data_IF_467191144713
#
_entry.id   IF_467191144713
#
_cell.length_a   1.000
_cell.length_b   1.000
_cell.length_c   1.000
_cell.angle_alpha   90.00
_cell.angle_beta   90.00
_cell.angle_gamma   90.00
#
_symmetry.space_group_name_H-M   'P 1'
#
loop_
_entity.id
_entity.type
_entity.pdbx_description
1 polymer ?
#
# COMPACT_ATOMS: atom_id res chain seq x y z
N UNK A 1 49.71 -13.37 -40.71
CA UNK A 1 49.61 -14.92 -40.37
C UNK A 1 49.01 -14.89 -39.07
N UNK A 2 47.45 -15.38 -39.25
CA UNK A 2 46.66 -15.88 -38.30
C UNK A 2 45.30 -16.34 -39.04
N UNK A 3 44.84 -17.37 -39.26
CA UNK A 3 43.84 -18.05 -39.88
C UNK A 3 42.51 -17.88 -39.38
N UNK A 4 41.48 -17.45 -39.46
CA UNK A 4 39.85 -17.74 -38.94
C UNK A 4 39.71 -18.92 -39.65
N UNK A 5 39.29 -20.12 -39.00
CA UNK A 5 38.71 -21.22 -39.51
C UNK A 5 36.89 -21.07 -38.90
N UNK A 6 36.16 -21.75 -39.91
CA UNK A 6 34.67 -21.36 -39.34
C UNK A 6 34.45 -22.92 -39.80
N UNK A 7 33.90 -23.23 -38.60
CA UNK A 7 33.34 -24.76 -38.13
C UNK A 7 32.05 -24.74 -38.30
N UNK A 8 31.29 -25.88 -38.78
CA UNK A 8 29.90 -25.79 -39.21
C UNK A 8 29.34 -27.18 -38.39
N UNK A 9 28.44 -26.59 -37.26
CA UNK A 9 27.50 -27.41 -36.63
C UNK A 9 26.73 -28.16 -37.39
N UNK A 10 26.82 -29.61 -37.44
CA UNK A 10 25.77 -30.34 -38.16
C UNK A 10 24.56 -30.57 -36.85
N UNK A 11 23.33 -30.57 -37.57
CA UNK A 11 22.09 -31.04 -37.32
C UNK A 11 22.14 -32.41 -36.62
N UNK A 12 22.33 -33.07 -35.78
CA UNK A 12 21.36 -34.03 -35.45
C UNK A 12 19.97 -33.92 -34.37
N UNK A 13 18.97 -34.81 -35.35
CA UNK A 13 17.46 -34.72 -34.93
C UNK A 13 17.79 -35.87 -33.89
N UNK A 14 16.84 -35.29 -32.33
CA UNK A 14 16.49 -36.50 -31.52
C UNK A 14 15.16 -36.27 -31.36
N UNK A 15 13.92 -37.03 -31.83
CA UNK A 15 12.96 -37.21 -31.70
C UNK A 15 12.42 -37.58 -30.05
N UNK A 16 12.31 -36.41 -29.70
CA UNK A 16 11.55 -36.90 -27.64
C UNK A 16 10.02 -36.53 -27.97
N UNK A 17 9.47 -37.54 -27.24
CA UNK A 17 8.17 -37.97 -27.39
C UNK A 17 7.42 -36.64 -26.37
N UNK A 18 6.22 -36.28 -26.86
CA UNK A 18 5.83 -35.21 -26.25
C UNK A 18 4.58 -35.67 -25.31
N UNK A 19 5.22 -36.09 -23.85
CA UNK A 19 4.11 -36.46 -22.82
C UNK A 19 2.93 -34.83 -23.08
N UNK A 20 1.94 -35.34 -23.47
CA UNK A 20 0.97 -34.07 -22.93
C UNK A 20 0.96 -34.24 -21.45
N UNK A 21 1.51 -33.49 -20.55
CA UNK A 21 1.18 -32.79 -19.34
C UNK A 21 -0.18 -32.03 -20.37
N UNK A 22 -0.96 -32.21 -19.71
CA UNK A 22 -2.08 -31.53 -18.82
C UNK A 22 -1.47 -30.58 -17.73
N UNK A 23 -1.22 -29.31 -18.43
CA UNK A 23 -1.25 -28.27 -17.53
C UNK A 23 -2.64 -27.42 -17.10
N UNK A 24 -2.98 -27.91 -16.26
CA UNK A 24 -3.63 -27.54 -15.39
C UNK A 24 -3.31 -25.95 -14.75
N UNK A 25 -3.49 -24.89 -15.48
CA UNK A 25 -3.13 -24.09 -15.77
C UNK A 25 -3.18 -23.12 -14.03
N UNK A 26 -2.46 -23.14 -12.95
CA UNK A 26 -2.32 -22.67 -11.94
C UNK A 26 -2.36 -21.14 -12.44
N UNK A 27 -3.47 -20.24 -12.69
CA UNK A 27 -2.69 -18.69 -13.11
C UNK A 27 -2.46 -18.29 -11.41
N UNK A 28 -0.81 -17.56 -11.27
CA UNK A 28 -0.88 -17.17 -10.54
C UNK A 28 -1.16 -15.51 -10.53
N UNK A 29 -1.64 -15.47 -9.44
CA UNK A 29 -2.27 -13.32 -9.30
C UNK A 29 -1.81 -12.48 -9.86
N UNK A 30 -0.38 -12.55 -10.35
CA UNK A 30 0.04 -11.64 -11.04
C UNK A 30 0.25 -11.63 -12.31
N UNK A 31 -0.55 -12.26 -12.90
CA UNK A 31 -0.74 -12.57 -14.89
C UNK A 31 -1.41 -11.55 -15.16
N UNK A 32 -1.44 -10.92 -16.26
CA UNK A 32 -2.52 -10.35 -17.12
C UNK A 32 -3.37 -11.60 -17.43
N UNK A 33 -5.03 -11.16 -17.14
CA UNK A 33 -6.02 -11.73 -17.10
C UNK A 33 -6.39 -11.07 -18.50
N UNK A 34 -6.70 -12.17 -19.77
CA UNK A 34 -7.24 -11.08 -20.88
C UNK A 34 -8.44 -11.42 -20.97
N UNK A 35 -9.42 -10.30 -20.89
CA UNK A 35 -10.72 -11.00 -21.23
C UNK A 35 -10.85 -10.88 -22.65
N UNK A 36 -12.71 -10.67 -23.00
CA UNK A 36 -13.09 -11.04 -24.29
C UNK A 36 -12.75 -9.64 -24.75
N UNK A 37 -12.31 -9.03 -25.84
CA UNK A 37 -11.67 -7.83 -26.26
C UNK A 37 -10.29 -6.69 -25.67
N UNK A 38 -9.60 -7.84 -25.01
CA UNK A 38 -8.31 -7.65 -24.91
C UNK A 38 -7.51 -7.81 -26.22
N UNK A 39 -6.85 -6.64 -26.48
CA UNK A 39 -6.08 -6.82 -27.96
C UNK A 39 -4.72 -7.82 -27.67
N UNK A 40 -4.78 -8.76 -28.69
CA UNK A 40 -3.43 -9.22 -28.17
C UNK A 40 -1.93 -9.00 -28.52
N UNK A 41 -1.92 -7.49 -29.09
CA UNK A 41 -1.23 -6.87 -29.25
C UNK A 41 -0.86 -5.81 -28.42
N UNK A 42 0.60 -4.88 -27.91
CA UNK A 42 0.26 -3.90 -27.23
C UNK A 42 -0.30 -2.79 -28.35
N UNK A 43 -1.28 -1.88 -28.05
CA UNK A 43 -1.68 -0.67 -29.41
C UNK A 43 -0.52 0.34 -28.51
N UNK A 44 -0.11 1.06 -29.85
CA UNK A 44 0.66 2.06 -29.71
C UNK A 44 -0.01 3.44 -29.95
N UNK A 45 -0.90 3.29 -30.53
CA UNK A 45 -2.00 4.57 -30.48
C UNK A 45 -1.67 5.44 -28.64
N UNK A 46 -2.10 6.75 -28.68
CA UNK A 46 -2.23 7.80 -28.13
C UNK A 46 -3.83 8.02 -27.74
N UNK A 47 -4.58 7.70 -26.68
CA UNK A 47 -5.69 7.98 -26.60
C UNK A 47 -5.61 8.97 -25.34
N UNK A 48 -6.07 10.19 -25.81
CA UNK A 48 -6.40 11.62 -25.59
C UNK A 48 -7.75 11.66 -25.85
N UNK A 49 -8.59 12.41 -24.35
CA UNK A 49 -9.79 13.37 -24.77
C UNK A 49 -9.22 14.39 -23.67
N UNK A 50 -9.94 15.38 -24.61
CA UNK A 50 -9.75 16.81 -23.66
C UNK A 50 -8.62 16.88 -22.87
N UNK A 51 -7.69 16.21 -22.97
CA UNK A 51 -5.98 16.17 -22.84
C UNK A 51 -4.66 16.46 -23.84
N UNK A 52 -3.51 16.79 -23.43
CA UNK A 52 -3.02 17.01 -23.93
C UNK A 52 -1.34 16.05 -23.24
N UNK A 53 -0.80 14.97 -23.87
CA UNK A 53 0.87 15.05 -23.05
C UNK A 53 1.73 15.80 -23.41
N UNK A 54 2.76 16.75 -22.14
CA UNK A 54 3.65 18.04 -22.51
C UNK A 54 4.67 17.06 -22.48
N UNK A 55 4.85 15.99 -21.79
CA UNK A 55 6.10 15.28 -21.93
C UNK A 55 5.74 14.49 -20.92
N UNK A 56 6.70 13.02 -21.41
CA UNK A 56 7.56 12.10 -20.99
C UNK A 56 8.65 11.95 -19.90
N UNK A 57 8.82 11.92 -19.00
CA UNK A 57 9.50 11.63 -18.11
C UNK A 57 10.06 10.68 -17.31
N UNK A 58 11.49 9.82 -18.03
CA UNK A 58 11.49 8.38 -17.36
C UNK A 58 12.96 8.41 -16.79
N UNK A 59 13.08 8.21 -15.78
CA UNK A 59 14.04 7.99 -15.59
C UNK A 59 15.65 6.89 -15.47
N UNK A 60 15.14 6.43 -16.68
CA UNK A 60 15.88 4.70 -17.12
C UNK A 60 15.55 3.36 -16.56
N UNK A 61 14.67 3.46 -15.35
CA UNK A 61 13.89 2.10 -14.89
C UNK A 61 12.51 2.89 -14.36
N UNK A 62 11.52 1.38 -14.59
CA UNK A 62 10.47 1.70 -13.85
C UNK A 62 10.41 1.73 -12.48
N UNK A 63 9.39 3.28 -12.23
CA UNK A 63 9.21 3.66 -11.01
C UNK A 63 7.75 3.61 -10.61
N UNK A 64 7.87 2.26 -10.09
CA UNK A 64 6.66 1.83 -8.86
C UNK A 64 6.20 2.57 -8.45
N UNK A 65 5.32 2.10 -7.39
CA UNK A 65 5.14 2.96 -5.58
C UNK A 65 4.06 4.03 -6.02
N UNK A 66 3.49 4.95 -4.72
CA UNK A 66 2.86 5.62 -4.89
C UNK A 66 4.35 7.52 -4.91
N UNK A 67 3.13 7.93 -5.26
CA UNK A 67 3.86 9.39 -5.18
C UNK A 67 2.97 10.91 -4.89
N UNK A 68 3.26 11.57 -4.53
CA UNK A 68 3.00 12.60 -3.96
C UNK A 68 3.10 14.16 -4.51
N UNK A 69 2.50 14.94 -4.40
CA UNK A 69 2.71 16.36 -5.35
C UNK A 69 2.79 17.71 -3.83
N UNK A 70 4.33 18.06 -3.75
CA UNK A 70 4.48 19.42 -3.35
C UNK A 70 4.65 20.88 -4.00
N UNK A 71 3.74 22.05 -2.99
CA UNK A 71 4.09 22.91 -3.95
C UNK A 71 4.43 24.18 -3.15
N UNK A 72 5.86 24.98 -3.28
CA UNK A 72 6.59 25.65 -2.55
C UNK A 72 6.64 26.90 -3.64
N UNK A 73 5.85 28.10 -3.28
CA UNK A 73 5.42 29.20 -4.24
C UNK A 73 5.52 28.46 -5.69
N UNK A 74 5.92 28.87 -6.40
CA UNK A 74 6.11 28.68 -7.64
C UNK A 74 6.88 27.42 -8.16
N UNK A 75 7.24 26.99 -7.26
CA UNK A 75 8.04 25.36 -7.80
C UNK A 75 6.62 23.84 -7.64
N UNK A 76 6.79 23.05 -7.87
CA UNK A 76 6.33 21.94 -8.08
C UNK A 76 6.98 20.52 -7.96
N UNK A 77 7.19 20.11 -6.65
CA UNK A 77 7.89 18.60 -6.64
C UNK A 77 7.13 17.09 -6.67
N UNK A 78 7.24 16.40 -7.05
CA UNK A 78 6.54 14.86 -6.76
C UNK A 78 7.94 13.71 -6.10
N UNK A 79 7.42 13.93 -4.78
CA UNK A 79 8.08 13.41 -4.06
C UNK A 79 7.50 11.47 -4.33
N UNK A 80 8.47 10.72 -4.76
CA UNK A 80 8.59 9.31 -5.05
C UNK A 80 9.48 8.33 -4.93
N UNK A 81 9.09 6.97 -4.66
CA UNK A 81 10.17 6.02 -4.12
C UNK A 81 11.43 6.75 -3.54
N UNK A 82 11.43 7.68 -2.14
CA UNK A 82 12.48 8.06 -2.33
C UNK A 82 13.37 9.47 -2.26
N UNK A 83 12.74 9.79 -3.49
CA UNK A 83 13.48 10.88 -4.47
C UNK A 83 12.56 12.12 -4.49
N UNK A 84 12.98 13.00 -4.94
CA UNK A 84 12.47 14.44 -4.42
C UNK A 84 12.46 15.13 -6.12
N UNK A 85 12.03 15.17 -7.37
CA UNK A 85 11.53 15.40 -8.73
C UNK A 85 11.06 16.68 -9.02
N UNK A 86 11.62 17.78 -9.43
CA UNK A 86 11.30 19.21 -9.39
C UNK A 86 10.12 19.26 -11.07
N UNK A 87 8.98 19.40 -10.89
CA UNK A 87 8.34 19.35 -12.04
C UNK A 87 7.75 21.02 -12.65
N UNK A 88 8.03 21.82 -12.03
CA UNK A 88 7.86 23.22 -11.99
C UNK A 88 7.55 23.56 -13.41
N UNK A 89 8.19 23.13 -14.25
CA UNK A 89 8.41 22.67 -15.66
C UNK A 89 7.83 21.25 -16.25
N UNK A 90 6.79 21.41 -16.13
CA UNK A 90 6.22 19.86 -16.52
C UNK A 90 6.78 18.95 -18.04
N UNK A 91 7.19 19.99 -18.78
CA UNK A 91 8.30 19.67 -19.73
C UNK A 91 9.78 18.93 -19.76
N UNK A 92 10.59 19.62 -18.77
CA UNK A 92 11.58 19.21 -18.38
C UNK A 92 11.66 19.09 -17.23
N UNK A 93 10.71 17.44 -16.29
CA UNK A 93 11.22 17.60 -14.88
C UNK A 93 12.66 17.39 -14.83
N UNK A 94 13.22 17.24 -13.43
CA UNK A 94 14.36 17.09 -12.85
C UNK A 94 14.27 16.49 -11.86
N UNK A 95 15.67 15.24 -11.21
CA UNK A 95 15.97 14.74 -10.33
C UNK A 95 16.94 15.54 -9.80
N UNK A 96 15.85 16.33 -8.31
CA UNK A 96 16.68 17.32 -7.39
C UNK A 96 17.30 16.98 -6.83
N UNK A 97 16.77 15.22 -5.93
CA UNK A 97 17.44 14.58 -4.95
C UNK A 97 17.23 13.53 -4.92
N UNK A 98 17.86 12.15 -5.22
CA UNK A 98 18.14 10.58 -5.29
C UNK A 98 17.80 10.44 -3.69
N UNK A 99 17.01 9.52 -3.20
CA UNK A 99 17.43 9.18 -1.81
C UNK A 99 16.91 9.74 -0.79
N UNK A 100 16.49 11.16 -1.03
CA UNK A 100 15.82 12.10 0.16
C UNK A 100 15.30 11.34 1.11
N UNK A 101 14.72 10.64 1.02
CA UNK A 101 13.78 9.25 2.29
C UNK A 101 13.80 8.22 1.58
N UNK A 102 13.42 7.69 3.57
CA UNK A 102 12.78 5.80 2.99
C UNK A 102 11.59 5.90 2.88
N UNK A 103 11.18 5.28 2.21
CA UNK A 103 9.43 4.33 1.63
C UNK A 103 9.10 4.93 0.62
N UNK A 104 8.42 4.07 0.26
CA UNK A 104 7.20 4.06 -0.80
C UNK A 104 5.72 4.03 -0.37
N UNK A 105 5.42 4.69 0.32
CA UNK A 105 3.91 4.69 0.29
C UNK A 105 4.19 5.83 1.52
N UNK A 106 3.57 7.08 0.98
CA UNK A 106 3.90 8.36 1.58
C UNK A 106 2.54 9.47 1.18
N UNK A 107 2.75 10.85 2.03
CA UNK A 107 1.96 11.52 2.41
C UNK A 107 2.98 12.40 2.42
N UNK A 108 2.54 14.01 1.51
CA UNK A 108 3.41 15.43 1.88
C UNK A 108 2.00 16.28 2.04
N UNK A 109 2.36 17.01 3.10
CA UNK A 109 1.54 18.38 3.20
C UNK A 109 1.92 19.33 3.95
N UNK A 110 1.41 20.58 4.19
CA UNK A 110 2.13 21.69 4.71
C UNK A 110 1.26 21.93 6.06
N UNK A 111 2.43 22.18 7.36
CA UNK A 111 1.58 22.34 8.40
C UNK A 111 1.19 23.26 8.90
N UNK A 112 0.32 24.49 8.70
CA UNK A 112 0.21 25.72 8.90
C UNK A 112 1.17 25.98 10.31
N UNK A 113 0.72 25.16 11.21
CA UNK A 113 1.12 25.96 12.65
C UNK A 113 2.07 25.44 13.00
N UNK A 114 3.37 24.47 12.08
CA UNK A 114 4.40 24.37 12.40
C UNK A 114 5.09 25.96 11.17
N UNK A 115 4.31 25.92 10.31
CA UNK A 115 5.01 26.76 9.11
C UNK A 115 6.14 25.33 8.38
N UNK A 116 5.53 24.08 8.33
CA UNK A 116 6.92 22.91 7.68
C UNK A 116 5.84 22.40 6.68
N UNK A 117 6.65 21.84 5.36
CA UNK A 117 6.21 20.54 5.36
C UNK A 117 6.16 19.33 5.50
N UNK A 118 5.36 18.26 6.67
CA UNK A 118 5.88 17.14 6.83
C UNK A 118 5.43 16.08 5.74
N UNK A 119 6.14 15.01 5.63
CA UNK A 119 6.45 13.92 5.03
C UNK A 119 5.99 12.99 5.80
N UNK A 120 5.14 12.04 5.46
CA UNK A 120 5.14 10.72 6.44
C UNK A 120 4.97 9.35 5.44
N UNK A 121 6.34 8.73 5.93
CA UNK A 121 6.05 7.46 5.01
C UNK A 121 6.17 6.24 5.55
N UNK A 122 4.84 5.65 4.97
CA UNK A 122 4.70 4.09 5.69
C UNK A 122 5.76 3.19 5.67
N UNK A 123 5.89 1.91 6.82
CA UNK A 123 6.46 1.03 6.85
C UNK A 123 5.63 -0.17 7.39
N UNK A 124 6.20 -1.72 6.82
CA UNK A 124 5.12 -2.96 7.01
C UNK A 124 5.87 -4.01 6.88
N UNK A 125 5.37 -4.95 7.73
CA UNK A 125 6.19 -6.49 7.49
C UNK A 125 6.13 -6.79 6.23
N UNK A 126 6.73 -7.70 6.03
CA UNK A 126 6.25 -8.77 4.73
C UNK A 126 4.98 -8.99 4.42
N UNK A 127 4.40 -9.09 3.47
CA UNK A 127 3.11 -9.78 2.84
C UNK A 127 3.13 -11.28 2.62
N UNK A 128 2.10 -12.15 2.70
CA UNK A 128 1.94 -13.48 2.40
C UNK A 128 1.44 -13.53 0.94
N UNK A 129 1.90 -13.05 0.11
CA UNK A 129 1.48 -13.05 -1.12
C UNK A 129 1.96 -14.58 -1.64
N UNK A 130 1.12 -14.92 -2.77
CA UNK A 130 1.39 -16.39 -3.56
C UNK A 130 2.44 -16.06 -4.32
N UNK A 131 3.03 -17.44 -4.53
CA UNK A 131 3.93 -17.61 -5.12
C UNK A 131 3.39 -19.21 -6.03
N UNK A 132 4.55 -19.00 -6.98
CA UNK A 132 4.34 -20.29 -8.10
C UNK A 132 4.46 -21.91 -7.17
N UNK A 133 5.02 -21.61 -6.00
CA UNK A 133 4.79 -22.94 -5.24
C UNK A 133 3.64 -22.79 -4.10
N UNK A 134 3.01 -21.66 -4.11
CA UNK A 134 2.09 -21.36 -3.25
C UNK A 134 0.78 -20.48 -3.52
N UNK A 135 0.51 -21.03 -4.64
CA UNK A 135 -0.77 -19.83 -5.46
C UNK A 135 -2.42 -19.27 -4.50
N UNK A 136 -2.37 -20.00 -3.36
CA UNK A 136 -3.21 -19.14 -2.10
C UNK A 136 -1.95 -19.10 -0.95
N UNK A 137 -0.65 -18.47 -1.64
CA UNK A 137 -0.26 -17.63 -0.03
C UNK A 137 0.18 -18.56 0.90
N UNK A 138 -0.57 -17.79 2.31
CA UNK A 138 -0.56 -18.41 3.45
C UNK A 138 -1.26 -19.77 3.73
N UNK A 139 -2.12 -20.58 2.97
CA UNK A 139 -3.32 -21.09 3.11
C UNK A 139 -2.04 -22.12 2.30
N UNK A 140 -1.77 -22.47 1.22
CA UNK A 140 -0.60 -23.36 0.46
C UNK A 140 0.45 -23.34 1.71
N UNK A 141 1.30 -22.58 1.89
CA UNK A 141 2.58 -22.07 2.44
C UNK A 141 2.41 -21.33 3.84
N UNK A 142 2.33 -22.44 5.38
CA UNK A 142 2.20 -21.26 6.66
C UNK A 142 3.27 -20.46 6.87
N UNK A 143 4.20 -21.10 6.16
CA UNK A 143 5.91 -20.40 6.56
C UNK A 143 6.03 -19.00 6.23
N UNK A 144 5.39 -18.50 5.41
CA UNK A 144 4.87 -16.77 4.80
C UNK A 144 4.35 -16.29 6.45
N UNK A 145 3.95 -16.64 7.08
CA UNK A 145 3.41 -16.11 8.49
C UNK A 145 4.43 -15.92 9.18
N UNK A 146 5.46 -17.28 9.38
CA UNK A 146 6.17 -17.01 10.14
C UNK A 146 7.41 -15.90 9.85
N UNK A 147 7.40 -16.33 8.11
CA UNK A 147 8.64 -14.87 7.87
C UNK A 147 7.92 -13.28 7.76
N UNK A 148 6.50 -13.29 7.92
CA UNK A 148 6.23 -12.00 7.98
C UNK A 148 6.15 -11.87 9.76
N UNK A 149 6.19 -12.91 10.88
CA UNK A 149 6.24 -12.70 12.08
C UNK A 149 7.38 -11.78 12.48
N UNK A 150 8.50 -12.71 11.78
CA UNK A 150 10.13 -12.22 12.26
C UNK A 150 10.52 -11.49 11.42
N UNK A 151 9.70 -10.92 10.29
CA UNK A 151 10.19 -9.83 9.15
C UNK A 151 11.05 -8.95 9.87
N UNK A 152 12.20 -8.72 9.57
CA UNK A 152 12.62 -7.25 10.66
C UNK A 152 12.57 -6.23 9.70
N UNK A 153 12.79 -5.13 10.63
CA UNK A 153 12.24 -3.81 10.43
C UNK A 153 11.05 -3.16 11.10
N UNK A 154 10.92 -1.59 10.88
CA UNK A 154 9.95 -1.07 11.45
C UNK A 154 9.21 -1.11 10.50
N UNK A 155 7.68 -1.29 11.65
CA UNK A 155 6.25 -1.55 11.19
C UNK A 155 5.75 -0.32 11.78
N UNK A 156 5.19 0.80 10.75
CA UNK A 156 4.56 2.20 11.76
C UNK A 156 4.63 2.76 10.72
N UNK A 157 4.70 4.28 10.84
CA UNK A 157 5.77 5.47 10.58
C UNK A 157 6.89 5.83 10.11
N UNK A 158 7.39 6.60 9.60
CA UNK A 158 8.29 7.58 9.49
C UNK A 158 8.08 9.36 9.39
N UNK A 159 8.21 10.01 9.83
CA UNK A 159 7.76 11.29 10.04
C UNK A 159 9.19 12.46 9.59
N UNK A 160 9.01 13.35 8.49
CA UNK A 160 9.90 13.71 8.26
C UNK A 160 9.64 15.54 7.99
N UNK A 161 10.56 16.08 8.23
CA UNK A 161 11.01 17.74 7.64
C UNK A 161 11.32 17.87 6.35
N UNK A 162 10.16 18.23 5.21
CA UNK A 162 10.37 18.18 3.87
C UNK A 162 10.43 19.61 3.30
N UNK A 163 10.42 20.52 4.38
CA UNK A 163 10.37 22.26 4.07
C UNK A 163 11.66 22.61 3.23
N UNK A 164 12.50 21.75 3.24
CA UNK A 164 13.35 21.95 2.18
C UNK A 164 13.61 20.63 1.44
N UNK A 165 13.17 20.36 -0.34
CA UNK A 165 13.51 19.44 -0.76
C UNK A 165 14.28 18.83 -0.99
N UNK A 166 15.57 19.97 -0.92
CA UNK A 166 17.02 19.57 -0.98
C UNK A 166 17.79 18.66 0.10
N UNK A 167 17.02 18.98 1.32
CA UNK A 167 18.13 18.19 2.54
C UNK A 167 16.24 18.16 3.63
N UNK A 168 15.61 16.86 3.54
CA UNK A 168 14.83 16.13 4.28
C UNK A 168 15.15 15.49 5.09
N UNK A 169 14.68 16.17 6.26
CA UNK A 169 15.11 15.49 7.22
C UNK A 169 14.38 14.58 8.35
N UNK A 170 15.05 13.26 8.89
CA UNK A 170 14.19 12.56 9.76
C UNK A 170 14.09 13.19 10.99
N UNK A 171 12.37 13.25 11.45
CA UNK A 171 12.36 13.40 12.70
C UNK A 171 12.28 12.80 13.54
N UNK A 172 10.95 11.55 13.19
CA UNK A 172 11.19 10.49 14.36
C UNK A 172 10.41 9.09 13.31
N UNK A 173 10.76 8.09 14.09
CA UNK A 173 10.09 6.90 13.51
C UNK A 173 8.91 6.30 14.45
N UNK A 174 7.72 6.04 14.36
CA UNK A 174 6.62 5.40 15.62
C UNK A 174 6.50 4.01 15.16
N UNK A 175 6.70 3.20 15.95
CA UNK A 175 6.01 2.22 15.62
C UNK A 175 4.62 1.89 16.50
N UNK A 176 3.55 0.84 15.33
CA UNK A 176 2.58 0.46 15.63
C UNK A 176 1.65 0.01 16.48
N UNK A 177 2.85 -0.53 17.47
CA UNK A 177 2.82 -1.74 18.19
C UNK A 177 3.27 -1.10 19.55
N UNK A 178 3.32 0.15 19.74
CA UNK A 178 4.33 0.80 20.46
C UNK A 178 5.05 0.71 21.76
N UNK A 179 6.01 -0.06 20.92
CA UNK A 179 7.57 -0.78 21.42
C UNK A 179 8.81 0.49 20.74
N UNK A 180 9.88 0.30 21.09
CA UNK A 180 11.02 0.59 20.34
C UNK A 180 10.51 0.83 18.78
N UNK A 181 10.73 1.39 18.07
CA UNK A 181 10.83 1.48 16.73
C UNK A 181 11.82 1.12 15.80
N UNK A 182 12.85 0.91 16.94
CA UNK A 182 14.32 0.53 16.77
C UNK A 182 14.51 -1.15 17.00
N UNK A 183 13.75 -1.91 17.42
CA UNK A 183 13.86 -3.46 17.73
C UNK A 183 13.70 -3.86 16.46
N UNK A 184 14.40 -4.85 16.56
CA UNK A 184 14.55 -5.70 15.04
C UNK A 184 13.35 -6.30 14.49
N UNK A 185 12.83 -6.86 15.42
CA UNK A 185 11.10 -7.50 15.18
C UNK A 185 10.26 -7.14 16.14
N UNK A 186 9.33 -6.37 14.94
CA UNK A 186 8.12 -5.65 15.88
C UNK A 186 6.61 -6.45 15.65
N UNK A 187 5.54 -5.75 16.47
CA UNK A 187 4.38 -7.05 16.14
C UNK A 187 3.07 -6.47 15.32
N UNK A 188 2.29 -7.25 15.06
CA UNK A 188 1.58 -6.33 14.01
C UNK A 188 1.80 -6.16 12.32
N UNK A 189 1.24 -5.27 11.56
CA UNK A 189 1.74 -5.44 10.35
C UNK A 189 2.14 -3.98 9.89
N UNK A 190 2.79 -2.96 10.78
CA UNK A 190 2.73 -1.97 10.45
C UNK A 190 1.98 -1.15 9.41
N UNK A 191 1.97 -0.03 8.80
CA UNK A 191 1.44 0.77 7.75
C UNK A 191 1.36 0.91 6.20
N UNK A 192 0.29 0.30 5.71
CA UNK A 192 0.49 0.41 4.63
C UNK A 192 0.47 1.19 3.38
N UNK A 193 -0.79 2.42 3.96
CA UNK A 193 -0.56 3.95 3.76
C UNK A 193 -1.61 4.94 4.32
N UNK A 194 -0.83 5.91 4.74
CA UNK A 194 -1.50 6.78 5.46
C UNK A 194 -2.09 8.20 5.05
N UNK A 195 -2.85 8.48 5.56
CA UNK A 195 -3.80 10.21 5.92
C UNK A 195 -3.19 10.99 6.30
N UNK A 196 -3.07 11.78 5.71
CA UNK A 196 -2.47 13.39 6.88
C UNK A 196 -1.92 14.58 5.43
N UNK A 197 -2.60 15.58 5.81
CA UNK A 197 -3.31 16.81 5.57
C UNK A 197 -2.92 17.79 5.64
N UNK A 198 -1.57 18.02 6.18
CA UNK A 198 -1.13 18.90 7.51
C UNK A 198 -1.77 19.38 8.74
N UNK A 199 -2.68 18.95 9.15
CA UNK A 199 -3.09 18.63 10.86
C UNK A 199 -2.33 18.48 11.59
N UNK A 200 -2.84 18.35 13.13
CA UNK A 200 -2.43 17.44 13.78
C UNK A 200 -2.56 16.03 13.96
N UNK A 201 -3.20 15.27 12.99
CA UNK A 201 -3.56 13.56 13.21
C UNK A 201 -3.08 13.59 11.92
N UNK A 202 -2.37 11.94 12.00
CA UNK A 202 -2.35 10.98 11.18
C UNK A 202 -3.43 9.75 10.94
N UNK A 203 -3.67 9.06 10.28
CA UNK A 203 -4.88 8.25 9.45
C UNK A 203 -4.01 6.93 9.41
N UNK A 204 -3.70 5.48 9.92
CA UNK A 204 -2.84 4.85 9.38
C UNK A 204 -3.56 3.51 8.76
N UNK A 205 -3.43 2.97 8.11
CA UNK A 205 -4.19 1.38 8.04
C UNK A 205 -2.69 0.20 8.72
N UNK A 206 -3.65 -0.15 10.05
CA UNK A 206 -2.14 -1.00 10.45
C UNK A 206 -3.07 -2.11 11.78
N UNK A 207 -2.34 -3.18 11.68
CA UNK A 207 -2.95 -4.07 12.47
C UNK A 207 -1.71 -3.86 13.68
N UNK A 208 -1.97 -3.33 15.07
CA UNK A 208 -1.21 -3.19 15.95
C UNK A 208 -0.25 -4.19 16.24
N UNK A 209 -0.95 -5.27 16.31
CA UNK A 209 -0.59 -6.42 17.19
C UNK A 209 -0.79 -7.96 16.44
N UNK A 210 -0.70 -9.18 17.13
CA UNK A 210 -0.63 -10.60 16.37
C UNK A 210 -2.01 -11.21 17.07
N UNK A 211 -2.70 -10.51 17.03
CA UNK A 211 -4.46 -10.56 17.04
C UNK A 211 -5.39 -10.63 16.10
N UNK A 212 -4.71 -9.30 15.20
CA UNK A 212 -5.51 -9.36 14.25
C UNK A 212 -5.29 -10.19 13.19
N UNK A 213 -5.51 -11.04 13.23
CA UNK A 213 -5.38 -12.85 12.77
C UNK A 213 -6.57 -12.95 11.61
N UNK A 214 -7.60 -12.55 11.65
CA UNK A 214 -9.31 -12.94 10.93
C UNK A 214 -8.73 -11.95 9.41
N UNK A 215 -7.99 -11.86 8.70
CA UNK A 215 -7.70 -11.62 6.93
C UNK A 215 -8.41 -13.24 6.32
N UNK A 216 -9.18 -12.79 5.53
CA UNK A 216 -9.59 -14.15 4.19
C UNK A 216 -8.67 -13.83 3.36
N UNK A 217 -7.91 -12.69 3.02
CA UNK A 217 -7.45 -12.76 2.02
C UNK A 217 -5.97 -13.55 1.98
N UNK A 218 -5.24 -14.35 1.09
CA UNK A 218 -4.36 -15.24 1.23
C UNK A 218 -2.96 -13.94 1.49
N UNK A 219 -3.18 -12.89 0.82
CA UNK A 219 -1.86 -12.20 0.59
C UNK A 219 -1.40 -11.12 1.64
N UNK A 220 -2.28 -11.65 2.51
CA UNK A 220 -1.71 -10.56 3.86
C UNK A 220 -1.93 -11.58 5.01
N UNK A 221 -1.50 -11.31 6.49
CA UNK A 221 -1.53 -12.44 7.48
C UNK A 221 -2.34 -11.27 8.27
N UNK A 222 -2.43 -10.36 8.58
CA UNK A 222 -2.85 -9.31 9.49
C UNK A 222 -4.25 -8.57 8.54
N UNK A 223 -5.17 -8.60 9.38
CA UNK A 223 -6.31 -7.38 8.96
C UNK A 223 -6.35 -5.90 9.38
N UNK A 224 -5.78 -4.64 8.77
CA UNK A 224 -5.90 -3.86 9.05
C UNK A 224 -6.99 -3.19 9.64
N UNK A 225 -6.76 -2.01 11.12
CA UNK A 225 -8.18 -1.25 11.62
C UNK A 225 -7.61 0.17 11.56
N UNK A 226 -7.81 0.93 11.87
CA UNK A 226 -8.00 2.60 11.71
C UNK A 226 -7.25 3.08 13.16
N UNK A 227 -5.90 3.00 13.00
CA UNK A 227 -4.92 3.75 13.87
C UNK A 227 -5.41 5.54 13.66
N UNK A 228 -5.50 5.80 14.74
CA UNK A 228 -5.13 7.68 14.48
C UNK A 228 -4.00 8.01 15.42
N UNK A 229 -3.20 8.64 15.03
CA UNK A 229 -1.99 9.02 15.51
C UNK A 229 -1.96 10.57 15.74
N UNK A 230 -1.53 11.03 16.52
CA UNK A 230 -1.52 12.89 17.02
C UNK A 230 0.00 13.16 16.47
N UNK A 231 0.15 13.61 15.45
CA UNK A 231 1.32 14.17 15.10
C UNK A 231 1.72 15.58 14.59
N UNK A 232 0.98 16.34 16.43
CA UNK A 232 0.88 17.56 16.48
C UNK A 232 2.49 18.15 16.41
N UNK A 233 3.19 17.16 17.31
CA UNK A 233 4.76 17.60 17.46
C UNK A 233 5.12 16.41 16.56
N UNK A 234 5.64 16.59 15.33
CA UNK A 234 6.69 15.44 14.50
C UNK A 234 7.56 14.50 15.07
N UNK A 235 8.42 15.09 15.96
CA UNK A 235 9.14 14.39 16.56
C UNK A 235 8.98 13.38 17.46
N UNK A 236 7.78 13.30 18.13
CA UNK A 236 7.01 12.72 19.35
C UNK A 236 5.25 11.97 19.06
N UNK A 237 5.30 11.19 17.55
CA UNK A 237 4.27 10.88 17.51
C UNK A 237 3.39 10.19 18.22
N UNK A 238 1.97 10.34 18.57
CA UNK A 238 1.74 9.58 19.91
C UNK A 238 -0.04 8.65 19.08
N UNK A 239 -0.02 7.59 19.25
CA UNK A 239 -1.35 6.70 19.04
C UNK A 239 -2.39 7.37 19.85
N UNK A 240 -3.76 7.73 19.37
CA UNK A 240 -4.95 8.29 20.36
C UNK A 240 -6.16 7.40 19.61
N UNK A 241 -6.37 6.75 18.76
CA UNK A 241 -7.15 5.79 18.64
C UNK A 241 -6.89 4.51 17.99
N UNK A 242 -7.35 3.90 18.24
CA UNK A 242 -7.80 2.16 17.35
C UNK A 242 -8.85 1.55 17.32
N UNK A 243 -9.14 1.49 16.43
CA UNK A 243 -10.72 1.26 15.64
C UNK A 243 -10.47 0.27 14.50
N UNK A 244 -11.32 -1.22 14.83
CA UNK A 244 -11.45 -2.42 13.80
C UNK A 244 -12.92 -2.56 13.50
N UNK A 245 -13.02 -3.43 12.73
CA UNK A 245 -14.14 -4.14 12.21
C UNK A 245 -14.55 -5.33 13.64
N UNK A 246 -15.81 -5.52 14.40
CA UNK A 246 -15.53 -6.87 15.44
C UNK A 246 -14.74 -7.49 14.29
N UNK A 247 -14.75 -8.89 14.85
CA UNK A 247 -14.32 -9.94 14.14
C UNK A 247 -12.90 -10.19 13.91
N UNK A 248 -12.57 -8.92 13.68
CA UNK A 248 -11.14 -9.10 13.05
C UNK A 248 -9.99 -9.40 14.16
N UNK A 249 -10.32 -9.69 15.06
CA UNK A 249 -9.25 -10.00 16.73
C UNK A 249 -9.37 -11.67 17.05
N UNK A 250 -8.68 -11.92 17.49
CA UNK A 250 -8.70 -13.57 18.46
C UNK A 250 -9.39 -12.83 19.61
N UNK A 251 -10.23 -13.75 19.93
CA UNK A 251 -11.28 -13.88 20.98
C UNK A 251 -12.73 -13.13 20.32
N UNK A 252 -12.94 -12.97 19.13
CA UNK A 252 -13.71 -12.24 18.47
C UNK A 252 -14.55 -13.42 17.74
N UNK A 253 -14.43 -14.50 17.69
CA UNK A 253 -14.87 -15.45 17.14
C UNK A 253 -16.42 -15.53 16.65
N UNK A 254 -17.33 -15.32 17.48
CA UNK A 254 -18.40 -15.17 16.95
C UNK A 254 -19.06 -14.05 16.22
N UNK A 255 -18.30 -13.46 15.95
CA UNK A 255 -18.54 -12.26 15.28
C UNK A 255 -17.45 -12.59 13.67
N UNK A 256 -16.34 -13.42 13.77
CA UNK A 256 -15.88 -13.41 12.76
C UNK A 256 -16.75 -14.19 11.52
N UNK A 257 -17.08 -15.89 12.71
CA UNK A 257 -17.78 -16.09 11.69
C UNK A 257 -19.26 -16.16 11.25
N UNK A 258 -19.55 -14.90 11.74
CA UNK A 258 -20.72 -14.33 11.30
C UNK A 258 -20.89 -13.17 10.05
N UNK A 259 -19.62 -13.11 9.89
CA UNK A 259 -19.24 -12.29 8.12
C UNK A 259 -19.66 -13.13 6.92
N UNK A 260 -20.09 -12.51 6.12
CA UNK A 260 -20.69 -12.64 4.88
C UNK A 260 -19.14 -13.41 3.96
N UNK A 261 -18.45 -12.85 4.44
CA UNK A 261 -17.12 -13.40 4.04
C UNK A 261 -16.16 -14.39 4.54
N UNK A 262 -16.47 -14.93 5.56
CA UNK A 262 -16.15 -16.38 6.58
C UNK A 262 -15.84 -17.38 5.71
N UNK A 263 -14.64 -17.99 5.40
CA UNK A 263 -13.95 -18.87 5.40
C UNK A 263 -13.70 -18.96 3.84
N UNK A 264 -14.16 -17.90 3.11
CA UNK A 264 -13.55 -17.83 1.67
C UNK A 264 -12.79 -18.15 0.89
N UNK A 265 -11.72 -17.26 2.16
CA UNK A 265 -9.95 -17.45 1.67
C UNK A 265 -10.03 -16.45 0.25
N UNK A 266 -10.39 -15.78 -0.01
CA UNK A 266 -10.19 -14.52 -1.09
C UNK A 266 -10.82 -13.05 -0.58
N UNK A 267 -11.76 -13.07 0.24
CA UNK A 267 -12.09 -11.63 0.54
C UNK A 267 -11.12 -10.79 1.17
N UNK A 268 -11.04 -9.69 0.67
CA UNK A 268 -10.04 -8.41 1.84
C UNK A 268 -10.49 -8.13 2.46
N UNK A 269 -11.08 -8.72 3.74
CA UNK A 269 -11.60 -8.14 5.14
C UNK A 269 -10.53 -7.53 5.99
N UNK A 270 -10.24 -6.37 5.10
CA UNK A 270 -9.30 -5.16 5.95
C UNK A 270 -9.78 -3.76 5.92
N UNK A 271 -9.02 -2.89 6.34
CA UNK A 271 -8.63 -1.63 5.64
C UNK A 271 -7.57 -1.65 4.71
N UNK A 272 -7.42 -0.96 3.73
CA UNK A 272 -6.24 -0.96 2.83
C UNK A 272 -6.17 0.42 2.08
N UNK A 273 -5.25 1.13 2.74
CA UNK A 273 -5.60 2.29 2.67
C UNK A 273 -6.40 3.28 3.90
N UNK A 274 -5.91 4.45 3.94
CA UNK A 274 -5.98 5.14 5.33
C UNK A 274 -7.61 5.57 5.70
N UNK A 275 -7.73 5.96 6.43
CA UNK A 275 -9.29 6.94 6.80
C UNK A 275 -9.00 7.80 6.29
N UNK A 276 -10.06 8.40 5.23
CA UNK A 276 -9.79 9.74 5.00
C UNK A 276 -10.91 11.11 5.50
N UNK A 277 -10.37 11.81 6.23
CA UNK A 277 -11.11 13.07 6.61
C UNK A 277 -10.90 13.92 6.32
N UNK A 278 -12.20 14.45 5.27
CA UNK A 278 -12.03 15.34 4.16
C UNK A 278 -12.03 16.67 4.93
N UNK A 279 -12.57 16.72 6.21
CA UNK A 279 -12.25 18.56 6.77
C UNK A 279 -11.70 17.90 7.79
N UNK A 280 -10.15 18.52 8.60
CA UNK A 280 -9.65 18.31 9.85
C UNK A 280 -10.51 18.44 11.02
N UNK A 281 -10.07 17.46 11.95
CA UNK A 281 -10.90 17.41 13.28
C UNK A 281 -10.91 18.29 14.06
N UNK A 282 -9.59 19.03 13.22
CA UNK A 282 -8.94 20.09 14.46
C UNK A 282 -9.94 21.54 13.46
N UNK A 283 -10.21 21.71 12.65
CA UNK A 283 -11.03 22.79 11.24
C UNK A 283 -12.59 22.75 11.98
N UNK A 284 -12.69 21.60 12.84
CA UNK A 284 -14.75 20.85 13.47
C UNK A 284 -15.25 20.05 12.43
N UNK A 285 -14.33 19.31 11.34
CA UNK A 285 -14.45 18.07 11.04
C UNK A 285 -14.96 17.12 11.50
N UNK A 286 -16.15 16.07 11.55
CA UNK A 286 -16.73 15.18 12.43
C UNK A 286 -16.61 13.54 11.60
N UNK A 287 -16.22 13.68 10.34
CA UNK A 287 -16.66 12.82 9.49
C UNK A 287 -15.27 12.20 8.57
N UNK A 288 -14.87 10.83 8.37
CA UNK A 288 -13.66 9.67 8.09
C UNK A 288 -14.25 8.72 7.53
N UNK A 289 -13.62 8.60 6.11
CA UNK A 289 -13.97 7.62 5.23
C UNK A 289 -13.42 6.93 4.85
N UNK A 290 -13.03 5.45 5.04
CA UNK A 290 -12.45 3.77 4.65
C UNK A 290 -12.83 3.41 3.97
N UNK A 291 -12.20 2.54 3.08
CA UNK A 291 -12.28 1.62 2.46
C UNK A 291 -11.76 0.16 3.09
N UNK A 292 -12.41 0.06 3.23
CA UNK A 292 -12.64 -1.62 3.97
C UNK A 292 -12.44 -2.90 3.01
N UNK A 293 -12.62 -3.16 2.06
CA UNK A 293 -12.15 -3.75 0.98
C UNK A 293 -13.22 -4.55 0.58
N UNK A 294 -13.39 -5.92 0.69
CA UNK A 294 -15.00 -6.49 1.05
C UNK A 294 -16.07 -5.98 1.97
N UNK A 295 -15.63 -5.11 3.01
CA UNK A 295 -16.80 -5.01 4.11
C UNK A 295 -17.32 -3.81 3.10
N UNK A 296 -16.91 -2.97 2.18
CA UNK A 296 -17.10 -1.61 1.76
C UNK A 296 -16.95 -0.50 2.29
N UNK A 297 -17.46 0.45 1.97
CA UNK A 297 -16.80 2.03 2.63
C UNK A 297 -17.42 1.93 3.85
N UNK A 298 -16.57 2.61 5.08
CA UNK A 298 -16.99 2.60 6.26
C UNK A 298 -17.35 3.96 6.53
N UNK A 299 -17.88 4.25 7.37
CA UNK A 299 -18.08 6.16 7.58
C UNK A 299 -17.97 6.07 9.33
N UNK A 300 -17.19 6.86 9.76
CA UNK A 300 -17.08 6.88 11.00
C UNK A 300 -17.40 8.49 11.51
N UNK A 301 -17.79 8.46 12.83
CA UNK A 301 -18.10 9.61 13.32
C UNK A 301 -15.96 10.15 14.97
N UNK A 302 -15.86 11.56 13.93
CA UNK A 302 -14.85 11.77 14.93
C UNK A 302 -15.00 12.86 15.89
N UNK A 303 -16.20 13.30 16.17
CA UNK A 303 -16.26 14.07 16.87
C UNK A 303 -15.53 14.11 18.57
N UNK A 304 -14.82 12.80 18.87
CA UNK A 304 -14.32 12.54 19.92
C UNK A 304 -13.66 11.64 18.73
N UNK A 305 -12.38 12.07 18.31
CA UNK A 305 -11.23 11.52 18.12
C UNK A 305 -10.07 10.15 18.40
N UNK A 306 -10.91 10.39 19.60
CA UNK A 306 -9.91 9.27 20.96
C UNK A 306 -10.82 8.03 20.52
N UNK A 307 -12.08 8.05 20.42
CA UNK A 307 -12.99 7.32 20.10
C UNK A 307 -14.15 7.04 18.65
N UNK A 308 -13.12 7.20 17.68
CA UNK A 308 -13.91 6.82 16.15
C UNK A 308 -15.26 5.95 16.25
N UNK A 309 -16.49 6.20 15.82
CA UNK A 309 -17.52 5.09 16.18
C UNK A 309 -18.16 5.16 14.84
N UNK A 310 -18.80 3.86 14.32
CA UNK A 310 -18.88 3.49 13.17
C UNK A 310 -20.43 4.40 12.86
N UNK A 311 -20.84 4.80 12.05
CA UNK A 311 -22.07 5.67 11.56
C UNK A 311 -22.90 4.93 10.29
N UNK A 312 -21.86 5.03 9.57
CA UNK A 312 -22.42 4.64 8.27
C UNK A 312 -21.66 3.07 7.38
N UNK A 313 -22.78 2.65 6.55
CA UNK A 313 -21.73 1.41 6.06
C UNK A 313 -22.50 1.64 4.60
N UNK A 314 -21.65 1.61 3.12
CA UNK A 314 -22.06 1.29 1.92
C UNK A 314 -21.22 -0.23 1.61
N UNK A 315 -22.29 -1.34 1.59
CA UNK A 315 -21.68 -2.56 0.86
C UNK A 315 -22.15 -2.70 -0.31
N UNK A 316 -21.00 -2.94 -1.44
CA UNK A 316 -21.40 -3.22 -2.88
C UNK A 316 -22.17 -4.57 -2.43
N UNK A 317 -23.19 -5.08 -3.54
CA UNK A 317 -23.55 -6.44 -3.89
C UNK A 317 -23.63 -6.95 -4.96
N UNK A 318 -21.86 -7.26 -4.61
CA UNK A 318 -20.84 -8.04 -5.79
C UNK A 318 -20.06 -9.07 -4.74
N UNK A 319 -20.08 -10.02 -5.48
CA UNK A 319 -19.27 -11.68 -4.96
C UNK A 319 -18.06 -11.15 -5.05
N UNK A 320 -17.35 -11.60 -3.86
CA UNK A 320 -15.91 -11.80 -4.10
C UNK A 320 -15.32 -12.75 -4.78
N UNK A 321 -14.64 -12.37 -5.77
CA UNK A 321 -14.32 -13.65 -7.06
C UNK A 321 -12.43 -13.74 -7.03
N UNK A 322 -12.04 -14.67 -7.05
CA UNK A 322 -10.59 -14.80 -6.98
C UNK A 322 -9.72 -14.17 -8.08
N UNK A 323 -9.24 -13.05 -7.70
CA UNK A 323 -8.45 -12.29 -8.86
C UNK A 323 -8.59 -11.10 -8.56
N UNK A 324 -9.28 -10.48 -7.90
CA UNK A 324 -9.85 -8.97 -7.45
C UNK A 324 -8.34 -8.38 -6.84
N UNK A 325 -7.46 -8.99 -6.69
CA UNK A 325 -6.24 -8.59 -5.66
C UNK A 325 -6.69 -6.87 -5.67
N UNK A 326 -6.32 -6.47 -6.79
CA UNK A 326 -6.14 -4.96 -7.31
C UNK A 326 -6.85 -3.65 -7.30
N UNK A 327 -7.93 -4.17 -5.94
CA UNK A 327 -8.78 -3.23 -5.21
C UNK A 327 -8.53 -2.76 -3.89
N UNK A 328 -7.09 -2.98 -4.13
CA UNK A 328 -6.49 -2.27 -2.83
C UNK A 328 -6.67 -1.08 -2.23
N UNK A 329 -7.59 -0.20 -2.69
CA UNK A 329 -7.43 1.17 -2.33
C UNK A 329 -9.10 1.85 -2.81
N UNK A 330 -10.07 1.29 -3.01
CA UNK A 330 -10.74 0.89 -3.05
C UNK A 330 -12.30 0.48 -2.32
N UNK A 331 -13.42 0.65 -2.66
CA UNK A 331 -14.74 -0.90 -2.27
C UNK A 331 -14.25 -1.22 -3.82
N UNK A 332 -14.38 -2.83 -3.34
CA UNK A 332 -14.72 -3.84 -4.60
C UNK A 332 -16.26 -4.01 -5.12
N UNK A 333 -15.66 -3.40 -6.44
CA UNK A 333 -17.59 -3.16 -6.90
C UNK A 333 -17.43 -4.32 -7.84
#
# INVERSE_FOLDING_TARGET
MITLKRTTLVRVGVASLAVAALSGSAFANQHPHPHKGSLDYLDRNSYAHNMRVLGVFQLGEERGHKLQMMAIGPRRFILQNGDVIDVSDPRVPKLVKPGAFRGSQLQVAFNKKLGKWILITGASSPITSTTATAPNGKYDDPSLIEKTRQGPGLRGIRVWDATDPTSIILLSEFSTDGGDPKRKVQAGSGTHRNYYDGGDYAYLDTAPDDSFVNMESPIRWHGNGIMVVDVSDPANPKQVAMWWVPGQRTGEEAQYKAWREYGDKVSFTSLHGPMYAPKKVEDGGKLGYSAYGSFGMLIHDLSDIRNPRLVGRFTPDTKYTRGTVIAFHTIDV
#
